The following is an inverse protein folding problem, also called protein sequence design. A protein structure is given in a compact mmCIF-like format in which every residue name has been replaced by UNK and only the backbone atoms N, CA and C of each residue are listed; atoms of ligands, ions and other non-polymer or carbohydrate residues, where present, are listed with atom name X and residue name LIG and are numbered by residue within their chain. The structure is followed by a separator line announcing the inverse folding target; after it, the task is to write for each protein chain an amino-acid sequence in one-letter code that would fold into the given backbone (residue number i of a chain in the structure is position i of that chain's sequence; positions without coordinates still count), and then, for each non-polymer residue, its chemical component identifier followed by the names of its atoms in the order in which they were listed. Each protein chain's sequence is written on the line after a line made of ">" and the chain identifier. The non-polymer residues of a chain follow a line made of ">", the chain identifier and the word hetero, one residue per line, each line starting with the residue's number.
data_IF_143669685363
#
_entry.id   IF_143669685363
#
_cell.length_a   1.000
_cell.length_b   1.000
_cell.length_c   1.000
_cell.angle_alpha   90.00
_cell.angle_beta   90.00
_cell.angle_gamma   90.00
#
_symmetry.space_group_name_H-M   'P 1'
#
loop_
_entity.id
_entity.type
_entity.pdbx_description
1 polymer ?
#
# COMPACT_ATOMS: atom_id res chain seq x y z
N UNK A 1 -0.59 14.12 3.00
CA UNK A 1 -1.66 14.18 1.76
C UNK A 1 -3.09 14.36 1.98
N UNK A 2 -3.57 15.35 1.01
CA UNK A 2 -4.86 15.83 1.73
C UNK A 2 -6.76 14.30 1.22
N UNK A 3 -7.80 14.40 1.33
CA UNK A 3 -9.02 13.92 0.32
C UNK A 3 -9.12 14.53 -1.22
N UNK A 4 -8.55 13.52 -1.95
CA UNK A 4 -9.31 13.81 -3.30
C UNK A 4 -10.73 13.05 -3.00
N UNK A 5 -11.70 14.40 -3.77
CA UNK A 5 -13.10 13.86 -3.47
C UNK A 5 -13.57 13.65 -5.26
N UNK A 6 -14.38 13.12 -5.71
CA UNK A 6 -14.71 12.56 -6.85
C UNK A 6 -16.22 13.17 -6.55
N UNK A 7 -16.85 13.29 -8.14
CA UNK A 7 -18.60 14.18 -7.61
C UNK A 7 -19.59 12.74 -7.58
N UNK A 8 -18.40 11.99 -8.08
CA UNK A 8 -19.86 10.60 -8.50
C UNK A 8 -19.03 9.50 -7.93
N UNK A 9 -19.62 8.17 -7.41
CA UNK A 9 -19.15 7.09 -6.77
C UNK A 9 -18.85 6.08 -8.01
N UNK A 10 -17.08 5.58 -7.80
CA UNK A 10 -16.89 4.31 -9.09
C UNK A 10 -17.75 3.31 -8.90
N UNK A 11 -18.19 2.96 -10.26
CA UNK A 11 -19.05 1.14 -9.96
C UNK A 11 -17.42 -0.04 -9.96
N UNK A 12 -16.65 -0.04 -10.22
CA UNK A 12 -15.65 -0.36 -9.54
C UNK A 12 -14.64 0.17 -8.63
N UNK A 13 -15.45 0.07 -7.23
CA UNK A 13 -14.59 0.72 -6.07
C UNK A 13 -13.21 -0.48 -6.31
N UNK A 14 -12.94 -1.56 -6.47
CA UNK A 14 -11.65 -2.22 -6.19
C UNK A 14 -10.82 -1.71 -7.25
N UNK A 15 -11.40 -1.71 -8.59
CA UNK A 15 -11.08 -1.61 -10.09
C UNK A 15 -9.86 0.28 -9.59
N UNK A 16 -10.86 1.01 -9.33
CA UNK A 16 -10.41 2.07 -9.11
C UNK A 16 -9.38 2.20 -7.71
N UNK A 17 -9.16 1.62 -6.99
CA UNK A 17 -8.41 1.16 -5.79
C UNK A 17 -6.72 0.90 -6.70
N UNK A 18 -7.09 0.07 -7.51
CA UNK A 18 -6.27 -0.91 -8.18
C UNK A 18 -5.28 -0.19 -9.24
N UNK A 19 -6.37 1.05 -9.82
CA UNK A 19 -6.02 1.87 -10.45
C UNK A 19 -5.25 3.23 -9.98
N UNK A 20 -5.39 3.62 -8.86
CA UNK A 20 -4.82 4.34 -7.69
C UNK A 20 -3.53 3.43 -7.44
N UNK A 21 -3.33 2.78 -7.31
CA UNK A 21 -1.85 1.62 -6.79
C UNK A 21 -0.98 1.39 -8.32
N UNK A 22 -1.60 1.80 -9.66
CA UNK A 22 -0.51 1.31 -11.07
C UNK A 22 -0.49 2.92 -11.25
N UNK A 23 1.19 2.58 -11.49
CA UNK A 23 1.73 3.69 -12.32
C UNK A 23 3.06 3.29 -13.01
N UNK A 24 3.41 4.07 -13.85
CA UNK A 24 4.90 4.14 -14.48
C UNK A 24 5.55 5.20 -14.88
N UNK A 25 6.79 4.78 -14.46
CA UNK A 25 8.19 5.95 -15.20
C UNK A 25 8.99 5.50 -15.74
N UNK A 26 9.86 6.19 -16.38
CA UNK A 26 11.14 6.10 -17.04
C UNK A 26 12.30 4.79 -16.22
N UNK A 27 11.82 4.53 -14.39
CA UNK A 27 12.89 3.88 -13.80
C UNK A 27 12.09 2.89 -13.38
N UNK A 28 10.62 2.86 -13.33
CA UNK A 28 10.02 1.76 -12.41
C UNK A 28 8.48 1.73 -12.64
N UNK A 29 8.06 0.69 -12.48
CA UNK A 29 6.41 0.87 -12.71
C UNK A 29 6.08 0.05 -11.37
N UNK A 30 4.55 0.43 -10.96
CA UNK A 30 4.31 -0.17 -9.84
C UNK A 30 3.09 -0.39 -9.83
N UNK A 31 2.16 -1.84 -9.66
CA UNK A 31 0.82 -2.05 -9.71
C UNK A 31 0.41 -2.80 -8.37
N UNK A 32 -0.81 -3.30 -7.93
CA UNK A 32 -1.62 -4.20 -7.15
C UNK A 32 -0.99 -5.73 -7.57
N UNK A 33 -0.55 -6.25 -6.43
CA UNK A 33 -0.52 -7.68 -6.69
C UNK A 33 -1.61 -8.61 -5.81
N UNK A 34 -2.23 -7.69 -4.47
CA UNK A 34 -3.07 -8.04 -4.02
C UNK A 34 -3.94 -7.16 -2.90
N UNK A 35 -5.01 -6.96 -2.25
CA UNK A 35 -5.93 -6.30 -1.98
C UNK A 35 -6.67 -6.61 -1.12
N UNK A 36 -6.65 -5.97 -0.02
CA UNK A 36 -8.06 -6.42 0.74
C UNK A 36 -8.99 -5.23 1.35
N UNK A 37 -10.39 -5.06 1.29
CA UNK A 37 -10.79 -4.08 2.61
C UNK A 37 -11.20 -4.53 4.05
N UNK A 38 -11.13 -3.58 5.34
CA UNK A 38 -11.79 -3.90 6.31
C UNK A 38 -12.33 -2.04 6.35
N UNK A 39 -13.72 -2.17 6.73
CA UNK A 39 -14.52 -1.06 6.72
C UNK A 39 -14.18 -0.11 5.76
N UNK A 40 -14.04 0.90 5.89
CA UNK A 40 -13.39 1.88 4.88
C UNK A 40 -12.48 2.38 4.36
N UNK A 41 -11.58 1.24 5.13
CA UNK A 41 -9.68 1.46 4.30
C UNK A 41 -9.82 -0.18 3.72
N UNK A 42 -8.78 0.44 2.44
CA UNK A 42 -8.50 -0.82 1.61
C UNK A 42 -6.45 -1.24 2.15
N UNK A 43 -6.03 -1.71 2.01
CA UNK A 43 -5.07 -2.37 2.53
C UNK A 43 -4.55 -3.15 0.76
N UNK A 44 -3.35 -2.28 0.24
CA UNK A 44 -2.95 -3.15 -0.95
C UNK A 44 -1.42 -3.61 -1.36
N UNK A 45 -1.19 -4.25 -1.60
CA UNK A 45 0.18 -5.33 -1.54
C UNK A 45 0.56 -5.22 -3.05
N UNK A 46 1.33 -3.54 -3.12
CA UNK A 46 2.14 -3.06 -4.42
C UNK A 46 3.24 -3.14 -4.84
N UNK A 47 3.27 -3.56 -6.17
CA UNK A 47 5.14 -4.46 -6.15
C UNK A 47 5.43 -3.11 -7.27
N UNK A 48 7.12 -3.11 -6.73
CA UNK A 48 7.44 -2.35 -7.52
C UNK A 48 8.71 -3.11 -8.10
N UNK A 49 8.77 -2.80 -9.39
CA UNK A 49 9.68 -3.26 -10.50
C UNK A 49 10.50 -2.16 -11.10
N UNK A 50 11.44 -2.29 -11.22
CA UNK A 50 12.78 -1.76 -11.87
C UNK A 50 13.15 -2.16 -13.25
N UNK A 51 13.52 -1.65 -14.35
CA UNK A 51 13.88 -1.68 -15.52
C UNK A 51 15.20 -1.86 -15.70
N UNK A 52 16.17 -1.21 -14.68
CA UNK A 52 17.75 -1.89 -14.15
C UNK A 52 17.23 -2.99 -13.00
N UNK A 53 17.92 -4.03 -12.88
CA UNK A 53 17.78 -4.87 -11.33
C UNK A 53 18.96 -3.81 -10.71
N UNK A 54 20.10 -3.74 -11.15
CA UNK A 54 21.02 -3.20 -10.17
C UNK A 54 20.61 -1.51 -9.57
N UNK A 55 20.24 -0.74 -10.39
CA UNK A 55 19.59 0.35 -9.70
C UNK A 55 18.40 -0.03 -8.70
N UNK A 56 17.65 -0.78 -9.28
CA UNK A 56 16.41 -1.37 -8.42
C UNK A 56 17.06 -2.04 -7.12
N UNK A 57 17.90 -2.78 -6.83
CA UNK A 57 18.23 -3.04 -5.62
C UNK A 57 19.13 -2.09 -4.87
N UNK A 58 19.82 -1.27 -5.52
CA UNK A 58 20.33 0.09 -4.58
C UNK A 58 19.17 0.94 -4.13
N UNK A 59 17.97 0.85 -5.37
CA UNK A 59 16.96 2.02 -4.29
C UNK A 59 16.34 1.69 -3.51
N UNK A 60 16.17 0.61 -3.42
CA UNK A 60 15.41 -0.44 -2.64
C UNK A 60 15.97 -0.61 -1.17
N UNK A 61 17.28 -0.68 -1.27
CA UNK A 61 18.33 -0.87 -0.14
C UNK A 61 18.51 0.11 0.79
N UNK A 62 18.90 0.91 -0.15
CA UNK A 62 18.47 2.82 0.30
C UNK A 62 17.65 3.31 1.17
N UNK A 63 16.02 2.75 0.93
CA UNK A 63 14.84 3.05 1.69
C UNK A 63 14.44 2.16 2.89
N UNK A 64 15.51 1.26 3.20
CA UNK A 64 15.68 0.37 4.37
C UNK A 64 14.57 -0.89 4.22
N UNK A 65 14.57 -1.33 2.53
CA UNK A 65 14.23 -2.28 2.35
C UNK A 65 14.59 -3.47 1.64
N UNK A 66 14.69 -4.51 1.64
CA UNK A 66 15.58 -5.28 1.56
C UNK A 66 15.04 -6.24 -0.32
N UNK A 67 15.56 -5.63 -0.94
CA UNK A 67 15.23 -6.25 -2.80
C UNK A 67 15.25 -7.64 -2.90
N UNK A 68 14.39 -8.14 -3.50
CA UNK A 68 14.19 -9.67 -4.71
C UNK A 68 15.94 -9.08 -5.46
N UNK A 69 15.89 -10.33 -5.91
CA UNK A 69 17.22 -10.68 -6.86
C UNK A 69 17.18 -9.88 -8.32
N UNK A 70 15.49 -9.72 -8.79
CA UNK A 70 15.35 -8.63 -9.55
C UNK A 70 15.53 -6.93 -9.58
N UNK A 71 15.45 -6.76 -8.36
CA UNK A 71 15.79 -5.49 -8.01
C UNK A 71 14.33 -4.85 -7.24
N UNK A 72 12.74 -5.71 -7.77
CA UNK A 72 12.14 -5.92 -7.15
C UNK A 72 11.65 -5.37 -5.35
N UNK A 73 10.63 -4.81 -5.38
CA UNK A 73 9.55 -4.94 -3.49
C UNK A 73 8.89 -4.82 -3.56
N UNK A 74 7.82 -5.28 -2.17
CA UNK A 74 6.36 -4.74 -2.21
C UNK A 74 6.19 -4.26 -0.82
N UNK A 75 5.65 -3.16 -0.84
CA UNK A 75 5.10 -2.33 0.18
C UNK A 75 3.50 -2.52 0.08
N UNK A 76 3.13 -1.85 1.37
CA UNK A 76 1.93 -1.53 1.38
C UNK A 76 1.12 -0.33 1.47
N UNK A 77 0.37 0.00 -0.08
CA UNK A 77 -0.68 1.01 0.32
C UNK A 77 -1.63 0.93 1.26
N UNK A 78 -2.46 2.12 1.74
CA UNK A 78 -3.48 2.33 2.68
C UNK A 78 -3.87 3.41 1.71
N UNK A 79 -5.36 3.17 1.86
CA UNK A 79 -6.17 3.72 1.16
C UNK A 79 -7.78 4.22 1.87
N UNK A 80 -7.46 5.25 2.55
CA UNK A 80 -8.95 5.77 3.37
C UNK A 80 -10.22 5.95 2.03
N UNK A 81 -11.20 5.76 2.12
CA UNK A 81 -12.56 5.91 1.46
C UNK A 81 -13.71 6.35 1.77
N UNK A 82 -14.05 7.04 1.85
CA UNK A 82 -15.63 7.98 2.31
C UNK A 82 -16.78 7.70 1.07
N UNK A 83 -17.91 7.76 1.06
CA UNK A 83 -19.37 7.51 0.28
C UNK A 83 -19.84 8.76 1.19
N UNK A 84 -20.16 10.19 0.83
CA UNK A 84 -21.08 11.18 1.69
C UNK A 84 -21.29 12.04 0.45
N UNK A 85 -22.89 11.99 0.60
CA UNK A 85 -24.19 12.90 -0.34
C UNK A 85 -23.66 12.40 -2.32
N UNK A 86 -23.33 11.22 -2.17
CA UNK A 86 -23.22 10.70 -3.17
C UNK A 86 -22.00 10.78 -4.12
N UNK A 87 -20.77 11.78 -3.61
CA UNK A 87 -19.44 12.03 -3.11
C UNK A 87 -18.65 10.91 -3.14
N UNK A 88 -17.79 10.05 -3.42
CA UNK A 88 -16.86 9.28 -3.23
C UNK A 88 -15.28 10.21 -2.75
N UNK A 89 -14.75 9.97 -1.97
CA UNK A 89 -13.63 10.32 -1.26
C UNK A 89 -12.40 9.18 -0.97
N UNK A 90 -11.26 9.69 -1.56
CA UNK A 90 -10.30 8.64 -1.06
C UNK A 90 -8.81 9.48 -0.70
N UNK A 91 -8.55 9.30 0.12
CA UNK A 91 -6.97 9.42 0.73
C UNK A 91 -5.91 8.29 0.72
N UNK A 92 -5.24 8.24 -0.12
CA UNK A 92 -4.20 7.67 -0.08
C UNK A 92 -2.50 7.76 0.87
N UNK A 93 -2.08 6.80 1.66
CA UNK A 93 -1.01 6.29 2.33
C UNK A 93 -0.34 5.12 1.84
N UNK A 94 0.93 5.68 2.45
CA UNK A 94 1.91 4.28 2.46
C UNK A 94 2.63 3.87 4.02
N UNK A 95 2.84 2.65 4.47
CA UNK A 95 3.29 2.02 5.22
C UNK A 95 4.57 2.84 6.11
N UNK A 96 4.97 3.72 5.09
CA UNK A 96 6.59 4.98 5.63
C UNK A 96 5.97 5.74 6.14
N UNK A 97 4.30 5.98 5.56
CA UNK A 97 4.02 7.32 6.45
C UNK A 97 3.49 7.34 8.22
N UNK A 98 3.80 6.01 8.44
CA UNK A 98 3.11 5.32 9.95
C UNK A 98 1.58 5.41 9.86
N UNK A 99 0.74 5.18 9.20
CA UNK A 99 -0.80 5.39 9.28
C UNK A 99 -1.07 4.82 10.66
N UNK A 100 -2.08 5.82 10.58
CA UNK A 100 -2.88 5.39 11.96
C UNK A 100 -4.25 4.12 11.85
N UNK A 101 -4.72 4.01 10.58
CA UNK A 101 -5.08 2.72 10.41
C UNK A 101 -4.15 1.99 10.49
N UNK A 102 -4.56 0.52 11.81
CA UNK A 102 -3.60 -0.36 11.03
C UNK A 102 -4.54 -2.61 11.50
N UNK A 103 -5.39 -2.16 10.16
CA UNK A 103 -6.15 -3.33 10.51
C UNK A 103 -5.83 -4.13 9.55
N UNK A 104 -4.44 -4.01 8.89
CA UNK A 104 -4.05 -4.85 7.43
C UNK A 104 -4.26 -6.35 7.68
N UNK A 105 -4.61 -6.59 7.15
CA UNK A 105 -5.06 -8.65 7.11
C UNK A 105 -3.82 -9.16 7.02
N UNK A 106 -3.71 -10.33 7.42
CA UNK A 106 -2.46 -11.17 7.14
C UNK A 106 -1.65 -11.51 5.78
N UNK A 107 -2.83 -11.77 5.17
CA UNK A 107 -2.70 -12.38 3.93
C UNK A 107 -1.60 -10.95 3.45
N UNK A 108 -1.80 -9.68 3.12
CA UNK A 108 -1.45 -8.32 3.00
C UNK A 108 -0.26 -8.66 3.49
N UNK A 109 0.41 -8.49 4.62
CA UNK A 109 1.28 -8.24 5.51
C UNK A 109 2.21 -9.20 4.85
N UNK A 110 1.66 -10.48 4.54
CA UNK A 110 2.79 -11.62 4.41
C UNK A 110 3.29 -11.56 2.90
N UNK A 111 2.88 -10.45 2.47
CA UNK A 111 3.80 -10.16 0.54
C UNK A 111 4.45 -9.21 0.76
N UNK A 112 4.53 -8.40 1.81
CA UNK A 112 5.36 -7.55 2.03
C UNK A 112 6.80 -8.03 1.92
N UNK A 113 7.44 -6.65 1.31
CA UNK A 113 9.24 -6.80 1.23
C UNK A 113 9.58 -6.62 2.90
N UNK A 114 10.53 -7.41 3.27
CA UNK A 114 11.30 -7.93 4.74
C UNK A 114 12.17 -5.41 4.51
N UNK A 115 11.32 -5.02 5.64
CA UNK A 115 12.22 -3.53 6.09
C UNK A 115 12.47 -3.49 7.60
N UNK A 116 13.37 -2.02 7.61
CA UNK A 116 14.08 -1.96 8.60
C UNK A 116 13.22 -0.36 8.62
N UNK A 117 12.50 0.32 7.87
CA UNK A 117 12.03 1.66 7.83
C UNK A 117 11.13 1.73 8.97
N UNK A 118 11.55 2.78 10.05
CA UNK A 118 11.04 2.34 11.86
C UNK A 118 9.24 3.01 11.50
N UNK A 119 9.07 3.74 10.58
CA UNK A 119 7.21 3.87 10.70
C UNK A 119 7.08 2.41 10.08
N UNK A 120 7.50 1.99 9.09
CA UNK A 120 6.81 0.53 8.58
C UNK A 120 6.95 -0.50 9.20
N UNK A 121 7.76 -0.61 9.80
CA UNK A 121 8.21 -1.87 11.04
C UNK A 121 7.09 -1.50 11.88
N UNK A 122 6.74 -0.52 12.70
CA UNK A 122 6.07 -0.30 13.63
C UNK A 122 4.70 -0.54 13.21
N UNK A 123 4.24 0.53 12.46
CA UNK A 123 3.09 -0.04 11.65
C UNK A 123 2.36 -1.48 11.46
N UNK A 124 3.72 -2.03 10.50
CA UNK A 124 3.29 -3.77 10.51
C UNK A 124 3.00 -4.34 11.87
N UNK A 125 3.52 -3.93 12.90
CA UNK A 125 3.75 -4.12 13.78
C UNK A 125 2.23 -4.22 14.96
N UNK A 126 1.67 -2.89 14.75
CA UNK A 126 0.65 -2.81 15.10
C UNK A 126 -0.63 -3.38 14.75
N UNK A 127 -0.43 -3.63 13.34
CA UNK A 127 -1.20 -4.75 12.29
C UNK A 127 -1.47 -6.15 13.13
N UNK A 128 -0.02 -6.68 13.47
CA UNK A 128 -0.19 -8.10 13.68
C UNK A 128 -0.67 -8.10 14.99
N UNK A 129 -0.74 -6.86 16.16
CA UNK A 129 -1.06 -7.05 16.82
C UNK A 129 -2.52 -6.81 17.31
N UNK A 130 -3.09 -5.96 16.41
CA UNK A 130 -4.47 -5.81 16.09
C UNK A 130 -5.68 -7.23 15.88
N UNK A 131 -5.01 -8.09 14.89
CA UNK A 131 -5.23 -9.29 15.12
C UNK A 131 -5.18 -10.49 15.89
N UNK A 132 -4.62 -10.38 16.95
CA UNK A 132 -4.54 -10.96 18.17
C UNK A 132 -5.73 -10.76 19.13
N UNK A 133 -6.09 -9.74 18.90
CA UNK A 133 -7.34 -9.20 19.92
C UNK A 133 -8.87 -9.67 19.14
N UNK A 134 -9.85 -10.63 20.16
CA UNK A 134 -11.24 -11.16 19.44
C UNK A 134 -11.15 -9.24 19.15
N UNK A 135 -12.63 -9.45 18.14
CA UNK A 135 -13.56 -8.58 18.24
C UNK A 135 -14.49 -8.28 18.80
#
# INVERSE_FOLDING_TARGET
>A
MGWMIYDHTPQDIRGEIHRLCTGESDARRIFPIASEQVGDVWYVAVRAEFKDANTGRQWVAERGYTPNQDGSYVFAAVILTSVENGEWGYKDMDETCGPAVHQAPRSILALLSATTHPFAVDWRARCRASMKQPA
#
